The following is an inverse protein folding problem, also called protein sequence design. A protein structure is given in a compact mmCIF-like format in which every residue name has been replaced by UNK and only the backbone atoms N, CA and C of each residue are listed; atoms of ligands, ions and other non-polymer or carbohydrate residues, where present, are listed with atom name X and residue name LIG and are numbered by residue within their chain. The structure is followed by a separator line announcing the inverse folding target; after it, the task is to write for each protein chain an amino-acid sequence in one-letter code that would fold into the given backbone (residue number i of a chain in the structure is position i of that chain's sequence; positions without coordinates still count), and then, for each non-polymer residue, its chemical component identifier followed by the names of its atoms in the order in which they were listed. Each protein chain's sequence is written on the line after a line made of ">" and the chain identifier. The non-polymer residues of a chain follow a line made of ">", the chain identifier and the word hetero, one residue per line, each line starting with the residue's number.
data_IF_357224045005
#
_entry.id   IF_357224045005
#
_cell.length_a   1.000
_cell.length_b   1.000
_cell.length_c   1.000
_cell.angle_alpha   90.00
_cell.angle_beta   90.00
_cell.angle_gamma   90.00
#
_symmetry.space_group_name_H-M   'P 1'
#
loop_
_entity.id
_entity.type
_entity.pdbx_description
1 polymer ?
#
# COMPACT_ATOMS: atom_id res chain seq x y z
N UNK A 1 5.40 -20.93 53.53
CA UNK A 1 4.31 -20.79 52.82
C UNK A 1 4.54 -20.07 51.68
N UNK A 2 4.30 -21.00 50.72
CA UNK A 2 4.25 -20.67 49.26
C UNK A 2 3.27 -19.52 49.20
N UNK A 3 3.08 -18.72 47.76
CA UNK A 3 2.43 -18.22 47.12
C UNK A 3 3.21 -17.72 46.29
N UNK A 4 3.83 -17.65 44.87
CA UNK A 4 3.44 -17.93 43.95
C UNK A 4 3.14 -17.20 43.27
N UNK A 5 3.29 -15.65 42.82
CA UNK A 5 3.17 -14.98 41.66
C UNK A 5 3.91 -15.22 40.38
N UNK A 6 3.73 -16.28 40.03
CA UNK A 6 4.30 -16.56 38.21
C UNK A 6 2.74 -15.87 37.54
N UNK A 7 2.63 -14.56 37.01
CA UNK A 7 2.42 -14.31 35.61
C UNK A 7 3.01 -13.34 35.16
N UNK A 8 4.27 -13.70 34.72
CA UNK A 8 4.77 -13.29 33.12
C UNK A 8 3.96 -13.27 32.23
N UNK A 9 3.39 -11.93 32.05
CA UNK A 9 2.61 -12.19 31.04
C UNK A 9 2.67 -12.48 29.25
N UNK A 10 2.94 -13.36 28.58
CA UNK A 10 3.27 -14.12 27.39
C UNK A 10 2.00 -13.08 27.00
N UNK A 11 2.45 -12.07 26.67
CA UNK A 11 1.72 -11.26 25.18
C UNK A 11 2.18 -11.82 24.25
N UNK A 12 1.57 -12.95 23.89
CA UNK A 12 1.48 -13.43 22.28
C UNK A 12 0.88 -12.29 21.70
N UNK A 13 1.38 -11.39 20.94
CA UNK A 13 0.93 -10.83 20.09
C UNK A 13 0.64 -11.73 18.46
N UNK A 14 -0.84 -12.81 18.89
CA UNK A 14 -0.81 -12.70 17.73
C UNK A 14 -1.13 -11.69 16.76
N UNK A 15 0.34 -11.40 16.22
CA UNK A 15 0.10 -11.14 14.64
C UNK A 15 -0.57 -12.05 13.24
N UNK A 16 -1.96 -11.98 13.63
CA UNK A 16 -2.65 -12.66 12.42
C UNK A 16 -2.19 -11.63 11.29
N UNK A 17 -2.01 -12.47 10.40
CA UNK A 17 -1.50 -12.54 9.58
C UNK A 17 -2.63 -12.06 8.18
N UNK A 18 -3.82 -11.43 8.63
CA UNK A 18 -4.23 -10.21 7.50
C UNK A 18 -3.34 -9.53 6.69
N UNK A 19 -2.97 -9.61 5.30
CA UNK A 19 -2.38 -9.11 4.55
C UNK A 19 -2.43 -7.24 4.60
N UNK A 20 -2.80 -6.58 5.65
CA UNK A 20 -2.67 -5.55 5.86
C UNK A 20 -3.51 -4.57 5.26
N UNK A 21 -4.05 -5.17 4.26
CA UNK A 21 -4.87 -4.13 3.34
C UNK A 21 -5.91 -3.79 4.02
N UNK A 22 -5.95 -2.38 4.07
CA UNK A 22 -7.39 -1.05 4.28
C UNK A 22 -8.30 -1.52 2.89
N UNK A 23 -9.00 -0.99 3.08
CA UNK A 23 -10.43 -0.93 1.76
C UNK A 23 -10.74 0.27 2.15
N UNK A 24 -10.73 1.06 3.15
CA UNK A 24 -11.20 2.59 3.34
C UNK A 24 -9.64 3.75 3.27
N UNK A 25 -10.23 4.31 2.36
CA UNK A 25 -9.21 5.19 1.62
C UNK A 25 -8.69 6.39 2.59
N UNK A 26 -10.17 6.65 3.76
CA UNK A 26 -9.43 7.68 4.79
C UNK A 26 -8.63 7.29 6.01
N UNK A 27 -9.17 5.83 6.51
CA UNK A 27 -8.73 5.18 7.42
C UNK A 27 -7.23 4.52 6.50
N UNK A 28 -6.78 4.07 5.27
CA UNK A 28 -5.83 4.03 5.04
C UNK A 28 -4.12 4.98 5.09
N UNK A 29 -4.93 6.15 4.99
CA UNK A 29 -4.30 7.65 5.23
C UNK A 29 -4.10 8.06 6.55
N UNK A 30 -5.35 7.86 7.23
CA UNK A 30 -4.82 8.49 8.86
C UNK A 30 -3.69 7.14 9.47
N UNK A 31 -3.76 5.67 9.36
CA UNK A 31 -2.84 4.69 9.64
C UNK A 31 -1.35 5.53 8.72
N UNK A 32 -1.14 5.55 7.36
CA UNK A 32 -0.01 6.20 6.92
C UNK A 32 0.58 7.65 7.58
N UNK A 33 -0.20 8.38 8.30
CA UNK A 33 0.44 9.44 8.88
C UNK A 33 0.66 8.45 10.87
N UNK A 34 -0.10 7.49 11.09
CA UNK A 34 0.56 7.12 12.67
C UNK A 34 1.94 6.49 12.02
N UNK A 35 1.78 5.61 11.40
CA UNK A 35 2.89 4.63 10.89
C UNK A 35 4.01 5.75 9.84
N UNK A 36 3.47 6.62 9.62
CA UNK A 36 5.23 7.68 8.68
C UNK A 36 5.47 6.91 7.66
N UNK A 37 4.21 6.28 7.07
CA UNK A 37 4.79 5.74 5.81
C UNK A 37 3.71 6.32 4.52
N UNK A 38 3.75 6.06 3.56
CA UNK A 38 3.40 6.57 2.21
C UNK A 38 1.96 5.37 1.86
N UNK A 39 1.56 5.33 1.11
CA UNK A 39 0.31 4.70 0.83
C UNK A 39 0.00 3.91 -0.62
N UNK A 40 0.21 2.84 -0.71
CA UNK A 40 -0.02 1.82 -1.92
C UNK A 40 -1.23 1.26 -2.31
N UNK A 41 -1.87 2.15 -3.28
CA UNK A 41 -3.39 2.17 -3.36
C UNK A 41 -3.16 1.36 -4.70
N UNK A 42 -4.29 -0.24 -4.60
CA UNK A 42 -4.37 -0.76 -5.77
C UNK A 42 -6.09 -0.97 -6.08
N UNK A 43 -6.08 -0.09 -7.04
CA UNK A 43 -7.78 -0.08 -7.83
C UNK A 43 -8.02 -1.56 -8.66
N UNK A 44 -8.60 -2.18 -8.27
CA UNK A 44 -9.28 -3.09 -9.17
C UNK A 44 -10.80 -3.26 -9.09
N UNK A 45 -11.07 -4.51 -10.23
CA UNK A 45 -12.96 -4.50 -9.73
C UNK A 45 -13.02 -5.89 -10.45
N UNK A 46 -13.99 -6.65 -9.17
CA UNK A 46 -14.54 -7.89 -9.40
C UNK A 46 -14.24 -8.66 -11.01
N UNK A 47 -14.73 -8.36 -11.90
CA UNK A 47 -14.73 -8.38 -13.22
C UNK A 47 -13.14 -8.31 -13.70
N UNK A 48 -12.12 -8.46 -13.64
CA UNK A 48 -10.59 -8.14 -13.83
C UNK A 48 -9.75 -9.15 -14.00
N UNK A 49 -9.57 -9.86 -14.78
CA UNK A 49 -8.49 -11.11 -15.31
C UNK A 49 -6.81 -10.48 -15.00
N UNK A 50 -6.86 -9.73 -15.10
CA UNK A 50 -5.61 -8.55 -14.89
C UNK A 50 -4.91 -8.62 -13.52
N UNK A 51 -5.88 -8.02 -12.96
CA UNK A 51 -6.03 -7.86 -11.31
C UNK A 51 -5.47 -9.23 -10.82
N UNK A 52 -6.57 -10.01 -10.74
CA UNK A 52 -6.43 -11.38 -10.64
C UNK A 52 -4.86 -12.15 -10.88
N UNK A 53 -4.35 -11.93 -12.03
CA UNK A 53 -3.22 -12.08 -12.15
C UNK A 53 -2.22 -12.05 -11.38
N UNK A 54 -2.17 -10.36 -11.28
CA UNK A 54 -1.67 -9.50 -10.58
C UNK A 54 -1.40 -10.09 -9.22
N UNK A 55 -2.52 -9.98 -8.36
CA UNK A 55 -2.59 -10.28 -7.12
C UNK A 55 -2.11 -12.30 -7.15
N UNK A 56 -2.29 -13.22 -7.92
CA UNK A 56 -1.54 -14.33 -7.38
C UNK A 56 -0.41 -14.27 -8.23
N UNK A 57 0.55 -13.80 -8.74
CA UNK A 57 1.56 -13.74 -9.16
C UNK A 57 2.55 -12.57 -8.34
N UNK A 58 2.44 -11.53 -8.88
CA UNK A 58 3.64 -10.36 -8.46
C UNK A 58 3.21 -10.12 -7.05
N UNK A 59 2.26 -10.12 -6.61
CA UNK A 59 1.90 -10.05 -5.57
C UNK A 59 2.37 -11.49 -4.06
N UNK A 60 2.44 -12.26 -4.92
CA UNK A 60 3.08 -13.70 -4.33
C UNK A 60 4.32 -13.55 -3.88
N UNK A 61 5.15 -12.66 -4.71
CA UNK A 61 6.02 -12.59 -4.29
C UNK A 61 6.93 -11.85 -3.44
N UNK A 62 7.56 -12.42 -2.63
CA UNK A 62 7.90 -11.74 -0.82
C UNK A 62 8.66 -10.84 -0.87
N UNK A 63 9.70 -10.87 -2.03
CA UNK A 63 10.72 -9.22 -2.33
C UNK A 63 9.85 -8.19 -2.02
N UNK A 64 8.76 -8.49 -2.91
CA UNK A 64 8.06 -7.54 -3.48
C UNK A 64 7.05 -6.81 -2.28
N UNK A 65 6.18 -8.05 -1.60
CA UNK A 65 5.41 -7.80 -0.28
C UNK A 65 6.22 -7.06 0.45
N UNK A 66 6.94 -7.43 0.97
CA UNK A 66 8.09 -7.16 2.09
C UNK A 66 8.56 -5.96 1.42
N UNK A 67 9.16 -5.32 0.19
CA UNK A 67 9.07 -3.87 0.65
C UNK A 67 8.04 -3.47 0.43
N UNK A 68 6.89 -3.35 -0.06
CA UNK A 68 5.56 -2.46 -0.16
C UNK A 68 5.44 -2.59 1.20
N UNK A 69 5.35 -3.81 1.90
CA UNK A 69 5.12 -3.37 3.35
C UNK A 69 5.60 -2.49 4.44
N UNK A 70 6.87 -2.55 4.63
CA UNK A 70 8.55 -2.12 5.21
C UNK A 70 7.94 -0.31 4.42
N UNK A 71 7.19 -0.23 3.59
CA UNK A 71 7.55 1.27 3.62
C UNK A 71 5.74 1.78 2.94
N UNK A 72 4.80 1.09 2.92
CA UNK A 72 3.90 1.34 2.72
C UNK A 72 2.45 1.41 3.26
N UNK A 73 1.43 2.18 3.49
CA UNK A 73 -0.05 1.13 4.15
C UNK A 73 -0.30 0.64 2.63
N UNK A 74 -1.11 -0.52 2.62
CA UNK A 74 -1.50 -1.03 1.68
C UNK A 74 -3.23 -1.04 1.60
N UNK A 75 -3.42 -0.19 0.37
CA UNK A 75 -5.18 -0.17 0.20
C UNK A 75 -5.67 -0.57 -0.89
N UNK A 76 -6.22 -1.45 -0.71
CA UNK A 76 -7.06 -2.24 -1.98
C UNK A 76 -8.19 -1.14 -2.23
N UNK A 77 -8.92 -1.10 -3.44
CA UNK A 77 -10.01 -0.46 -3.79
C UNK A 77 -10.70 -1.19 -4.90
N UNK A 78 -11.99 -1.54 -4.31
CA UNK A 78 -12.72 -2.46 -6.05
C UNK A 78 -13.36 -0.91 -5.86
N UNK A 79 -13.34 -0.61 -7.54
CA UNK A 79 -13.76 0.91 -8.21
C UNK A 79 -15.20 0.74 -8.29
N UNK A 80 -15.80 -0.56 -8.00
CA UNK A 80 -17.07 -0.56 -8.11
C UNK A 80 -17.97 -0.67 -7.23
N UNK A 81 -17.45 -1.02 -5.84
CA UNK A 81 -17.74 -1.09 -4.87
C UNK A 81 -17.30 -0.12 -3.70
N UNK A 82 -16.29 0.28 -3.57
CA UNK A 82 -15.58 1.15 -2.39
C UNK A 82 -15.51 2.53 -3.09
N UNK A 83 -15.24 3.10 -1.96
CA UNK A 83 -15.42 4.67 -2.05
C UNK A 83 -13.79 5.21 -2.13
N UNK A 84 -13.75 5.92 -3.30
CA UNK A 84 -12.60 6.95 -3.98
C UNK A 84 -13.00 8.10 -4.24
N UNK A 85 -11.64 8.78 -4.05
CA UNK A 85 -12.27 10.42 -4.39
C UNK A 85 -12.52 10.43 -5.83
N UNK A 86 -12.70 11.29 -6.35
CA UNK A 86 -13.37 11.83 -7.77
C UNK A 86 -12.14 11.82 -8.82
N UNK A 87 -10.59 12.54 -8.11
CA UNK A 87 -9.64 12.93 -8.68
C UNK A 87 -9.11 11.21 -9.40
N UNK A 88 -8.92 10.78 -8.53
CA UNK A 88 -8.62 9.46 -9.01
C UNK A 88 -9.11 8.66 -10.30
N UNK A 89 -8.40 8.09 -11.18
CA UNK A 89 -8.94 7.40 -12.62
C UNK A 89 -9.17 6.13 -12.00
N UNK A 90 -11.23 6.29 -11.97
CA UNK A 90 -11.87 4.80 -12.05
C UNK A 90 -11.54 3.60 -13.34
N UNK A 91 -11.01 4.65 -14.63
CA UNK A 91 -11.08 3.41 -16.04
C UNK A 91 -10.07 2.92 -15.86
N UNK A 92 -10.21 1.58 -16.14
CA UNK A 92 -9.06 0.73 -16.97
C UNK A 92 -8.33 0.13 -15.43
N UNK A 93 -8.22 -1.05 -15.06
CA UNK A 93 -7.61 -1.79 -14.06
C UNK A 93 -7.23 -3.04 -14.29
N UNK A 94 -5.73 -3.39 -13.29
CA UNK A 94 -5.11 -2.85 -12.08
C UNK A 94 -5.13 -1.47 -12.27
N UNK A 95 -5.14 -0.75 -11.70
CA UNK A 95 -4.38 0.71 -11.64
C UNK A 95 -3.20 0.78 -9.81
N UNK A 96 -2.32 1.71 -10.56
CA UNK A 96 -1.58 1.52 -9.06
C UNK A 96 -1.15 2.98 -8.70
N UNK A 97 -1.57 3.33 -7.84
CA UNK A 97 -0.89 5.00 -6.94
C UNK A 97 0.16 4.75 -5.75
N UNK A 98 0.40 5.53 -5.59
CA UNK A 98 2.08 5.72 -4.65
C UNK A 98 1.37 7.20 -4.18
N UNK A 99 0.93 7.00 -3.29
CA UNK A 99 0.59 7.93 -2.74
C UNK A 99 1.65 8.71 -0.84
N UNK A 100 1.49 10.28 -0.78
CA UNK A 100 2.02 10.58 0.55
C UNK A 100 0.76 10.50 1.64
N UNK A 101 0.95 10.51 2.23
CA UNK A 101 0.01 10.27 3.97
C UNK A 101 -0.86 11.40 3.85
N UNK A 102 -0.97 12.68 3.08
CA UNK A 102 -1.68 13.73 2.71
C UNK A 102 -2.95 13.28 1.40
N UNK A 103 -2.75 12.32 1.15
CA UNK A 103 -3.41 11.40 -0.45
C UNK A 103 -2.50 12.26 -1.37
N UNK A 104 -1.54 13.40 -1.56
CA UNK A 104 -0.32 13.93 -2.62
C UNK A 104 -0.04 12.40 -3.51
N UNK A 105 -0.74 12.55 -5.05
CA UNK A 105 0.40 11.60 -5.67
C UNK A 105 1.34 11.38 -6.28
N UNK A 106 2.55 10.45 -5.54
CA UNK A 106 3.67 10.72 -5.77
C UNK A 106 4.12 9.74 -7.63
N UNK A 107 3.23 9.14 -7.63
CA UNK A 107 3.18 8.27 -8.96
C UNK A 107 2.05 7.48 -8.93
N UNK A 108 1.83 7.18 -10.91
CA UNK A 108 0.80 6.17 -10.87
C UNK A 108 1.10 5.29 -12.05
N UNK A 109 0.46 4.03 -12.09
CA UNK A 109 0.98 3.43 -13.82
C UNK A 109 -0.56 2.55 -14.18
N UNK A 110 -0.55 1.65 -15.21
CA UNK A 110 -1.62 0.89 -15.27
C UNK A 110 -1.15 -0.40 -15.78
N UNK A 111 -2.15 -1.65 -15.49
CA UNK A 111 -1.88 -3.04 -16.10
C UNK A 111 -0.78 -4.14 -15.32
N UNK A 112 -1.34 -4.88 -15.16
CA UNK A 112 -0.70 -6.06 -14.67
C UNK A 112 0.85 -5.95 -15.26
N UNK A 113 1.99 -6.12 -14.19
CA UNK A 113 3.29 -6.36 -14.57
C UNK A 113 4.06 -7.19 -13.57
N UNK A 114 4.95 -8.07 -14.41
CA UNK A 114 5.68 -8.95 -13.73
C UNK A 114 6.59 -8.83 -12.23
N UNK A 115 7.51 -9.24 -11.30
CA UNK A 115 7.78 -8.73 -9.99
C UNK A 115 9.02 -7.96 -10.64
N UNK A 116 9.52 -7.87 -11.37
CA UNK A 116 10.82 -7.73 -12.32
C UNK A 116 10.64 -5.92 -12.32
N UNK A 117 9.12 -6.40 -13.42
CA UNK A 117 8.96 -4.71 -14.02
C UNK A 117 8.30 -4.11 -12.46
N UNK A 118 7.58 -4.75 -11.73
CA UNK A 118 7.29 -3.95 -10.92
C UNK A 118 7.58 -3.61 -9.43
N UNK A 119 9.30 -3.89 -9.31
CA UNK A 119 10.45 -3.41 -8.61
C UNK A 119 11.07 -2.05 -9.08
N UNK A 120 11.33 -2.49 -10.38
CA UNK A 120 11.62 -0.96 -11.19
C UNK A 120 10.60 0.05 -10.73
N UNK A 121 9.23 0.26 -10.67
CA UNK A 121 8.47 1.06 -10.94
C UNK A 121 8.44 1.35 -9.24
N UNK A 122 8.81 0.66 -8.44
CA UNK A 122 9.25 0.38 -7.11
C UNK A 122 10.35 1.68 -6.81
N UNK A 123 11.66 1.63 -7.32
CA UNK A 123 12.27 2.01 -7.54
C UNK A 123 12.10 3.62 -8.27
N UNK A 124 11.47 3.59 -8.72
CA UNK A 124 10.71 5.36 -10.51
C UNK A 124 10.21 5.94 -8.81
N UNK A 125 9.02 5.28 -7.80
CA UNK A 125 8.65 6.16 -6.76
C UNK A 125 9.24 6.70 -5.73
N UNK A 126 10.41 6.38 -5.75
CA UNK A 126 11.73 6.68 -4.34
C UNK A 126 12.31 7.60 -5.27
N UNK A 127 12.74 8.04 -6.15
CA UNK A 127 13.12 8.87 -7.13
C UNK A 127 12.66 10.05 -7.09
N UNK A 128 10.74 9.70 -7.99
CA UNK A 128 10.15 10.63 -7.67
C UNK A 128 9.70 11.36 -6.34
N UNK A 129 9.65 10.92 -5.57
CA UNK A 129 9.30 11.12 -4.14
C UNK A 129 10.69 12.19 -3.88
N UNK A 130 11.65 11.80 -3.86
CA UNK A 130 13.27 12.84 -3.88
C UNK A 130 13.12 14.25 -4.64
N UNK A 131 12.85 13.82 -5.94
CA UNK A 131 12.82 14.89 -6.64
C UNK A 131 11.41 15.76 -6.52
N UNK A 132 10.33 15.55 -5.54
CA UNK A 132 9.32 16.48 -5.26
C UNK A 132 9.53 17.12 -4.06
N UNK A 133 10.27 16.05 -2.89
CA UNK A 133 10.71 16.74 -1.81
C UNK A 133 12.17 18.03 -2.11
N UNK A 134 13.03 17.62 -3.05
CA UNK A 134 13.83 18.84 -3.53
C UNK A 134 13.02 20.22 -3.92
N UNK A 135 11.91 19.56 -4.52
CA UNK A 135 11.40 20.82 -5.36
C UNK A 135 10.50 21.66 -4.34
N UNK A 136 10.14 21.04 -3.54
CA UNK A 136 9.49 21.68 -2.43
C UNK A 136 9.96 22.52 -0.81
N UNK A 137 11.87 22.32 -1.28
CA UNK A 137 12.43 22.96 -0.83
C UNK A 137 13.08 23.77 -1.41
N UNK A 138 13.05 24.16 -2.57
CA UNK A 138 13.17 25.57 -3.22
C UNK A 138 12.38 26.45 -3.33
N UNK A 139 11.27 26.51 -3.25
CA UNK A 139 9.79 27.56 -3.16
C UNK A 139 9.73 27.46 -1.99
N UNK A 140 10.73 27.53 -0.80
CA UNK A 140 10.53 28.13 0.30
C UNK A 140 11.74 28.71 0.90
#
# INVERSE_FOLDING_TARGET
>A
MQILFVTLLLVSTLFGSELGWNNDYKKALEQAKIEKKDVYMLITSADCRWCRKFEVTTLQDEAILQRLKKQYVLLHIDRDEDYMPEHFKKKRVPRHYFLRADGTVIYSFLGYWNSEDFASFLGDVEQRKIKQDTLKNKEK
#
